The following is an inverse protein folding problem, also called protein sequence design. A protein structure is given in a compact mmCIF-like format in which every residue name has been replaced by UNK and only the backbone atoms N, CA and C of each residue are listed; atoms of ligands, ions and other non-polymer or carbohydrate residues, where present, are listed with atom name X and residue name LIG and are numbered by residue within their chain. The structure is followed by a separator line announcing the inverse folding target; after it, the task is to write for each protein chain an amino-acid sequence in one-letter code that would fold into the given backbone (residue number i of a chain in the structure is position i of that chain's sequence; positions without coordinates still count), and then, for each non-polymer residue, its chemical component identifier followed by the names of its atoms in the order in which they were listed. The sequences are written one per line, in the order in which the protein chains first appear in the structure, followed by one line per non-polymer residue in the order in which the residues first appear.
data_IF_216819717384
#
_entry.id   IF_216819717384
#
_cell.length_a   1.000
_cell.length_b   1.000
_cell.length_c   1.000
_cell.angle_alpha   90.00
_cell.angle_beta   90.00
_cell.angle_gamma   90.00
#
_symmetry.space_group_name_H-M   'P 1'
#
loop_
_entity.id
_entity.type
_entity.pdbx_description
1 polymer ?
#
# COMPACT_ATOMS: atom_id res chain seq x y z
N UNK A 1 -32.83 30.07 12.21
CA UNK A 1 -31.78 29.05 11.54
C UNK A 1 -30.87 29.08 11.11
N UNK A 2 -29.82 29.33 11.12
CA UNK A 2 -28.48 30.04 11.08
C UNK A 2 -27.60 29.34 9.89
N UNK A 3 -27.47 29.40 8.57
CA UNK A 3 -26.77 28.87 7.99
C UNK A 3 -25.15 28.64 7.98
N UNK A 4 -24.99 29.43 8.77
CA UNK A 4 -23.32 29.11 9.51
C UNK A 4 -23.07 28.19 10.21
N UNK A 5 -24.57 27.39 11.34
CA UNK A 5 -24.21 26.44 11.77
C UNK A 5 -24.66 25.01 10.70
N UNK A 6 -25.08 25.07 9.64
CA UNK A 6 -25.48 23.58 8.78
C UNK A 6 -24.01 23.65 8.07
N UNK A 7 -23.82 25.13 7.64
CA UNK A 7 -22.12 24.96 6.97
C UNK A 7 -20.89 24.70 7.72
N UNK A 8 -21.14 24.81 9.17
CA UNK A 8 -19.91 24.28 9.90
C UNK A 8 -19.86 22.89 10.46
N UNK A 9 -21.32 22.09 10.29
CA UNK A 9 -21.78 21.15 10.08
C UNK A 9 -21.56 20.34 9.10
N UNK A 10 -21.96 20.38 8.04
CA UNK A 10 -21.14 20.04 6.62
C UNK A 10 -19.71 20.30 6.82
N UNK A 11 -19.10 20.90 7.00
CA UNK A 11 -17.64 20.85 6.86
C UNK A 11 -17.07 19.97 7.71
N UNK A 12 -17.09 19.99 9.43
CA UNK A 12 -16.57 18.48 10.19
C UNK A 12 -17.41 17.36 9.56
N UNK A 13 -18.79 16.92 9.49
CA UNK A 13 -19.06 15.86 9.03
C UNK A 13 -18.23 15.43 7.60
N UNK A 14 -17.77 16.32 6.47
CA UNK A 14 -16.96 16.00 5.32
C UNK A 14 -15.67 15.75 5.68
N UNK A 15 -15.13 16.46 7.09
CA UNK A 15 -13.43 15.98 7.63
C UNK A 15 -13.93 14.38 8.48
N UNK A 16 -14.94 14.65 8.80
CA UNK A 16 -15.02 13.23 9.75
C UNK A 16 -14.84 12.69 9.01
N UNK A 17 -15.47 12.39 7.34
CA UNK A 17 -15.90 11.16 6.35
C UNK A 17 -14.54 11.16 5.84
N UNK A 18 -14.10 11.99 5.61
CA UNK A 18 -12.51 12.01 4.70
C UNK A 18 -11.57 10.98 5.70
N UNK A 19 -11.40 11.82 6.87
CA UNK A 19 -10.88 10.70 7.66
C UNK A 19 -11.41 9.22 7.91
N UNK A 20 -12.36 8.71 8.17
CA UNK A 20 -13.46 7.41 7.88
C UNK A 20 -12.83 6.51 7.07
N UNK A 21 -12.69 7.63 5.48
CA UNK A 21 -12.28 7.30 4.40
C UNK A 21 -10.75 6.53 3.60
N UNK A 22 -10.35 7.30 4.32
CA UNK A 22 -9.08 7.24 4.74
C UNK A 22 -8.28 6.17 5.28
N UNK A 23 -9.07 5.58 6.33
CA UNK A 23 -8.80 4.34 6.83
C UNK A 23 -9.48 2.79 5.97
N UNK A 24 -10.55 3.20 5.35
CA UNK A 24 -10.47 1.78 4.49
C UNK A 24 -9.47 1.97 3.26
N UNK A 25 -8.71 2.90 2.07
CA UNK A 25 -8.21 2.78 1.22
C UNK A 25 -6.92 2.58 1.74
N UNK A 26 -6.52 2.97 3.17
CA UNK A 26 -5.19 2.99 3.79
C UNK A 26 -4.90 1.27 4.40
N UNK A 27 -5.75 0.93 4.89
CA UNK A 27 -6.12 -0.58 5.03
C UNK A 27 -5.96 -1.74 3.84
N UNK A 28 -7.31 -1.56 2.42
CA UNK A 28 -6.59 -2.12 1.56
C UNK A 28 -5.56 -2.05 0.89
N UNK A 29 -4.65 -0.87 0.60
CA UNK A 29 -3.60 -0.73 0.07
C UNK A 29 -2.37 -1.28 1.22
N UNK A 30 -2.66 -1.73 2.52
CA UNK A 30 -1.35 -2.22 3.56
C UNK A 30 -1.88 -3.50 3.46
N UNK A 31 -2.69 -4.33 3.05
CA UNK A 31 -3.06 -5.60 2.89
C UNK A 31 -2.20 -5.96 1.60
N UNK A 32 -2.55 -5.03 0.32
CA UNK A 32 -2.17 -5.46 -0.69
C UNK A 32 -0.50 -5.44 -1.05
N UNK A 33 -0.10 -4.40 -0.18
CA UNK A 33 1.51 -4.15 0.04
C UNK A 33 2.22 -5.63 0.46
N UNK A 34 1.62 -6.03 1.72
CA UNK A 34 1.89 -7.30 2.63
C UNK A 34 1.89 -8.26 1.46
N UNK A 35 0.96 -9.07 0.75
CA UNK A 35 0.72 -9.46 -0.51
C UNK A 35 2.19 -9.95 -1.18
N UNK A 36 2.31 -8.06 -1.84
CA UNK A 36 3.53 -8.30 -2.63
C UNK A 36 4.42 -8.71 -1.59
N UNK A 37 4.73 -8.07 -0.93
CA UNK A 37 5.81 -8.75 0.00
C UNK A 37 6.48 -9.92 -0.21
N UNK A 38 4.92 -11.63 0.42
CA UNK A 38 4.84 -12.41 0.36
C UNK A 38 5.31 -13.07 -0.83
N UNK A 39 4.80 -12.11 -2.19
CA UNK A 39 5.24 -12.61 -3.72
C UNK A 39 7.06 -12.68 -3.81
N UNK A 40 7.46 -11.30 -3.43
CA UNK A 40 8.59 -10.94 -3.43
C UNK A 40 9.61 -11.99 -2.90
N UNK A 41 9.02 -12.73 -1.65
CA UNK A 41 9.95 -13.61 -0.91
C UNK A 41 9.71 -15.02 -1.41
N UNK A 42 8.80 -15.22 -2.19
CA UNK A 42 8.49 -16.24 -2.85
C UNK A 42 9.38 -16.22 -4.06
N UNK A 43 9.48 -15.32 -5.11
CA UNK A 43 10.60 -15.28 -6.08
C UNK A 43 11.73 -14.84 -5.64
N UNK A 44 12.29 -14.34 -4.59
CA UNK A 44 13.30 -14.94 -4.20
C UNK A 44 13.70 -16.12 -3.70
N UNK A 45 13.23 -16.97 -3.21
CA UNK A 45 13.26 -18.63 -3.22
C UNK A 45 13.40 -19.10 -4.22
N UNK A 46 12.51 -18.89 -5.53
CA UNK A 46 12.69 -19.68 -6.74
C UNK A 46 14.02 -18.88 -7.53
N UNK A 47 14.25 -17.64 -7.22
CA UNK A 47 15.21 -17.45 -8.14
C UNK A 47 16.54 -17.17 -7.63
N UNK A 48 17.71 -17.92 -6.91
CA UNK A 48 18.84 -17.84 -7.14
C UNK A 48 19.43 -16.93 -6.96
N UNK A 49 19.47 -15.57 -8.13
CA UNK A 49 20.54 -14.99 -8.89
C UNK A 49 19.79 -12.97 -8.51
N UNK A 50 18.28 -13.38 -8.44
CA UNK A 50 17.75 -11.55 -8.38
C UNK A 50 17.99 -11.44 -6.95
N UNK A 51 18.69 -11.75 -5.79
CA UNK A 51 18.25 -11.47 -4.57
C UNK A 51 18.39 -10.15 -4.14
N UNK A 52 19.42 -9.34 -4.74
CA UNK A 52 19.79 -8.26 -4.16
C UNK A 52 18.88 -6.61 -4.51
N UNK A 53 17.92 -7.07 -5.87
CA UNK A 53 17.21 -6.56 -6.82
C UNK A 53 15.73 -6.84 -6.01
N UNK A 54 15.64 -8.08 -5.91
CA UNK A 54 14.34 -8.02 -5.13
C UNK A 54 14.54 -8.12 -3.47
N UNK A 55 15.25 -8.50 -2.85
CA UNK A 55 15.35 -7.58 -1.62
C UNK A 55 15.33 -5.91 -1.63
N UNK A 56 16.06 -5.15 -2.51
CA UNK A 56 15.80 -4.01 -2.52
C UNK A 56 14.39 -3.48 -2.64
N UNK A 57 13.21 -4.55 -3.41
CA UNK A 57 12.27 -4.32 -3.98
C UNK A 57 11.46 -4.28 -2.78
N UNK A 58 11.64 -5.21 -1.78
CA UNK A 58 11.18 -5.83 -0.44
C UNK A 58 11.40 -4.81 0.61
N UNK A 59 12.47 -3.69 0.50
CA UNK A 59 12.75 -2.73 1.21
C UNK A 59 12.05 -1.47 1.12
N UNK A 60 11.87 -1.47 -0.19
CA UNK A 60 10.42 -0.27 -0.37
C UNK A 60 9.32 -1.06 -0.15
N UNK A 61 8.69 -1.98 -0.33
CA UNK A 61 7.70 -2.51 0.28
C UNK A 61 7.39 -2.26 1.82
N UNK A 62 7.98 -2.71 2.13
CA UNK A 62 8.31 -2.51 4.25
C UNK A 62 8.11 -1.02 4.07
N UNK A 63 8.59 -0.10 3.69
CA UNK A 63 8.75 1.35 4.05
C UNK A 63 7.41 1.86 3.72
N UNK A 64 6.75 1.14 2.84
CA UNK A 64 5.15 1.86 2.05
C UNK A 64 4.46 1.40 3.02
N UNK A 65 4.17 0.24 3.42
CA UNK A 65 3.40 -0.97 4.70
C UNK A 65 3.67 0.00 5.79
N UNK A 66 4.31 0.13 6.37
CA UNK A 66 5.14 0.93 7.40
C UNK A 66 4.39 2.31 7.82
N UNK A 67 4.65 3.17 6.23
CA UNK A 67 4.03 4.92 5.95
C UNK A 67 2.59 4.39 6.48
N UNK A 68 1.58 3.01 5.60
CA UNK A 68 0.03 3.05 5.85
C UNK A 68 -0.13 2.60 6.92
N UNK A 69 0.77 1.62 7.76
CA UNK A 69 0.01 1.30 8.79
C UNK A 69 0.02 2.64 9.91
N UNK A 70 0.76 3.30 10.23
CA UNK A 70 1.05 4.84 10.64
C UNK A 70 -0.32 5.13 10.31
N UNK A 71 -0.67 5.56 8.73
CA UNK A 71 -2.15 6.34 8.57
C UNK A 71 -3.04 6.13 9.01
N UNK A 72 -3.01 4.53 9.28
CA UNK A 72 -3.90 3.75 9.86
C UNK A 72 -4.25 3.69 11.30
N UNK A 73 -2.81 4.18 11.55
CA UNK A 73 -3.18 3.84 13.70
C UNK A 73 -3.14 3.15 14.32
N UNK A 74 -2.60 1.76 13.03
CA UNK A 74 -2.27 0.82 13.27
C UNK A 74 -0.90 0.56 13.77
N UNK A 75 -0.75 0.58 15.42
CA UNK A 75 0.72 0.03 15.82
C UNK A 75 0.81 -1.60 15.56
N UNK A 76 0.29 -2.44 14.93
CA UNK A 76 0.33 -3.65 15.16
C UNK A 76 1.68 -4.40 14.26
N UNK A 77 1.77 -5.13 15.00
CA UNK A 77 3.07 -6.22 14.30
C UNK A 77 2.64 -6.73 13.32
N UNK A 78 3.40 -7.36 12.04
CA UNK A 78 3.34 -7.77 11.25
C UNK A 78 2.88 -9.50 11.70
N UNK A 79 1.42 -9.75 11.16
CA UNK A 79 0.58 -10.60 11.68
C UNK A 79 1.23 -11.99 10.19
N UNK A 80 2.05 -12.70 10.80
CA UNK A 80 3.13 -13.32 9.81
C UNK A 80 2.08 -14.85 9.68
N UNK A 81 1.43 -14.37 8.99
CA UNK A 81 1.41 -15.94 9.15
C UNK A 81 1.94 -17.04 7.95
N UNK A 82 3.13 -17.88 8.74
CA UNK A 82 3.61 -18.62 8.51
C UNK A 82 3.02 -19.76 8.05
N UNK A 83 2.33 -19.59 7.09
CA UNK A 83 1.97 -20.26 5.59
C UNK A 83 1.96 -20.57 4.37
N UNK A 84 3.17 -21.16 4.50
CA UNK A 84 3.83 -21.37 3.40
C UNK A 84 3.44 -21.50 1.60
N UNK A 85 3.29 -19.95 1.00
CA UNK A 85 2.58 -19.55 0.11
C UNK A 85 3.14 -20.00 -1.10
N UNK A 86 1.93 -20.99 -1.36
CA UNK A 86 2.20 -21.93 -2.58
C UNK A 86 1.78 -21.14 -3.97
N UNK A 87 1.96 -20.05 -4.00
CA UNK A 87 1.67 -19.28 -4.87
C UNK A 87 2.53 -20.00 -6.48
N UNK A 88 1.27 -20.35 -7.18
CA UNK A 88 0.86 -21.14 -8.36
C UNK A 88 0.91 -19.97 -9.17
N UNK A 89 1.69 -20.23 -10.25
CA UNK A 89 1.49 -18.74 -11.79
C UNK A 89 2.66 -17.88 -11.91
N UNK A 90 2.59 -16.97 -12.36
CA UNK A 90 3.33 -15.94 -12.55
C UNK A 90 3.93 -14.96 -11.60
N UNK A 91 4.66 -15.27 -10.75
CA UNK A 91 4.52 -14.29 -9.50
C UNK A 91 4.69 -12.87 -9.77
N UNK A 92 5.60 -12.31 -11.01
CA UNK A 92 5.91 -11.14 -11.43
C UNK A 92 4.65 -10.75 -12.20
N UNK A 93 3.68 -11.21 -13.18
CA UNK A 93 2.60 -10.70 -13.31
C UNK A 93 1.69 -10.39 -11.74
N UNK A 94 1.59 -11.01 -10.97
CA UNK A 94 0.56 -10.61 -9.80
C UNK A 94 1.76 -9.60 -9.17
N UNK A 95 2.61 -9.19 -8.86
CA UNK A 95 3.48 -7.85 -8.88
C UNK A 95 2.91 -7.00 -9.63
N UNK A 96 3.34 -6.96 -10.73
CA UNK A 96 2.69 -5.94 -11.61
C UNK A 96 0.95 -5.56 -11.73
N UNK A 97 0.07 -5.99 -11.78
CA UNK A 97 -1.01 -6.46 -11.44
C UNK A 97 -1.46 -5.34 -10.10
N UNK A 98 -1.02 -6.06 -9.16
CA UNK A 98 -1.12 -5.40 -7.89
C UNK A 98 -0.55 -4.06 -7.52
N UNK A 99 0.39 -3.45 -8.51
CA UNK A 99 1.38 -2.60 -8.47
C UNK A 99 0.01 -1.19 -8.83
N UNK A 100 -0.25 -1.81 -10.12
CA UNK A 100 -1.35 -0.87 -10.76
C UNK A 100 -2.73 -0.59 -9.84
N UNK A 101 -3.40 -1.54 -8.93
CA UNK A 101 -3.76 -1.53 -7.89
C UNK A 101 -3.74 -0.91 -6.65
N UNK A 102 -2.53 -0.84 -6.48
CA UNK A 102 -1.92 -0.27 -5.45
C UNK A 102 -1.71 2.18 -5.57
N UNK A 103 -1.69 2.10 -6.88
CA UNK A 103 -1.85 3.15 -7.08
C UNK A 103 -2.81 3.82 -7.29
N UNK A 104 -3.85 2.84 -7.62
CA UNK A 104 -5.60 3.50 -7.68
C UNK A 104 -5.74 3.83 -6.20
N UNK A 105 -5.80 3.28 -5.44
CA UNK A 105 -5.64 2.87 -3.82
C UNK A 105 -5.11 4.60 -3.40
N UNK A 106 -3.43 4.45 -3.97
CA UNK A 106 -3.03 5.46 -3.00
C UNK A 106 -3.27 7.02 -4.08
N UNK A 107 -3.94 6.91 -5.10
CA UNK A 107 -4.79 8.31 -5.72
C UNK A 107 -5.82 8.23 -5.35
N UNK A 108 -6.67 7.68 -5.14
CA UNK A 108 -7.92 7.57 -4.11
C UNK A 108 -7.92 8.46 -2.53
N UNK A 109 -6.52 7.93 -1.88
CA UNK A 109 -6.29 8.46 -1.07
C UNK A 109 -5.73 9.84 -1.16
N UNK A 110 -4.85 10.38 -2.07
CA UNK A 110 -4.66 11.52 -2.10
C UNK A 110 -5.90 12.53 -2.83
N UNK A 111 -7.19 11.94 -3.45
CA UNK A 111 -8.13 12.91 -4.08
C UNK A 111 -9.26 12.85 -2.10
N UNK A 112 -9.13 11.90 -1.12
CA UNK A 112 -9.47 11.81 0.06
C UNK A 112 -8.42 13.06 1.22
N UNK A 113 -7.75 13.66 0.64
CA UNK A 113 -7.20 14.41 0.97
C UNK A 113 -5.62 14.20 2.19
N UNK A 114 -5.20 12.95 1.99
CA UNK A 114 -4.32 12.06 3.13
C UNK A 114 -3.22 12.69 2.00
N UNK A 115 -1.64 13.36 2.62
CA UNK A 115 -0.14 13.46 1.79
C UNK A 115 0.04 11.68 1.33
N UNK A 116 0.31 11.56 0.02
CA UNK A 116 0.27 10.47 -0.26
C UNK A 116 1.56 10.71 -1.53
N UNK A 117 2.38 11.78 -0.98
CA UNK A 117 3.43 11.87 -2.02
C UNK A 117 4.98 11.17 -2.01
N UNK A 118 5.16 10.84 -0.48
CA UNK A 118 6.15 9.86 -0.46
C UNK A 118 5.73 8.78 -0.29
N UNK A 119 4.89 8.23 -0.01
CA UNK A 119 4.24 6.72 -0.74
C UNK A 119 3.99 6.72 -2.42
N UNK A 120 3.76 7.58 -2.83
CA UNK A 120 4.33 7.79 -3.95
C UNK A 120 5.40 7.72 -4.91
N UNK A 121 6.04 9.10 -4.20
CA UNK A 121 7.51 8.52 -4.61
C UNK A 121 8.46 6.79 -4.59
N UNK A 122 8.46 6.65 -3.63
CA UNK A 122 8.49 5.15 -3.19
C UNK A 122 7.90 4.15 -4.02
N UNK A 123 6.88 3.97 -4.41
CA UNK A 123 5.86 3.38 -5.18
C UNK A 123 6.34 3.44 -6.91
N UNK A 124 6.42 4.41 -7.19
CA UNK A 124 7.21 4.46 -8.48
C UNK A 124 8.37 4.24 -9.03
N UNK A 125 9.56 4.26 -7.57
CA UNK A 125 11.04 3.69 -7.48
C UNK A 125 10.77 1.91 -7.57
N UNK A 126 9.37 1.36 -6.51
CA UNK A 126 9.20 0.19 -6.86
C UNK A 126 8.65 -0.37 -7.88
N UNK A 127 7.97 0.34 -9.15
CA UNK A 127 7.51 0.34 -10.29
C UNK A 127 8.82 0.48 -11.20
N UNK A 128 9.85 1.20 -11.14
CA UNK A 128 10.73 1.08 -12.32
C UNK A 128 11.91 0.29 -11.90
N UNK A 129 11.89 -0.37 -10.42
CA UNK A 129 12.45 -1.79 -10.40
C UNK A 129 11.68 -2.91 -11.12
N UNK A 130 10.48 -3.07 -10.86
CA UNK A 130 9.60 -4.23 -11.39
C UNK A 130 9.81 -3.91 -12.93
N UNK A 131 9.90 -2.86 -13.64
CA UNK A 131 9.79 -3.18 -14.73
C UNK A 131 11.40 -3.23 -15.78
N UNK A 132 12.42 -3.72 -14.92
CA UNK A 132 13.57 -4.02 -15.14
C UNK A 132 13.92 -5.97 -14.95
N UNK A 133 13.02 -6.21 -13.91
CA UNK A 133 12.91 -7.48 -13.48
C UNK A 133 12.07 -8.52 -14.75
#
# INVERSE_FOLDING_TARGET
MDGDYMERMAREYRATLGAAANSSAARDAAYLVERQIEWIDAARMRQGQATRTLSYLKALKNKTLAALRALIGEQSVPDFKAGGCRVQGNLYRKLVESQIELFVLLDRMGAEGTDVAELLDTETRALGILGVL
#
